data_IF_738029958174
#
_entry.id   IF_738029958174
#
_cell.length_a   1.000
_cell.length_b   1.000
_cell.length_c   1.000
_cell.angle_alpha   90.00
_cell.angle_beta   90.00
_cell.angle_gamma   90.00
#
_symmetry.space_group_name_H-M   'P 1'
#
loop_
_entity.id
_entity.type
_entity.pdbx_description
1 polymer ?
#
# COMPACT_ATOMS: atom_id res chain seq x y z
N UNK A 1 8.89 -4.02 18.57
CA UNK A 1 9.12 -5.02 19.87
C UNK A 1 10.22 -5.70 19.20
N UNK A 2 11.10 -6.42 20.02
CA UNK A 2 11.82 -7.74 19.70
C UNK A 2 11.38 -9.39 18.76
N UNK A 3 10.08 -8.91 19.34
CA UNK A 3 9.52 -10.14 18.62
C UNK A 3 8.47 -9.98 17.66
N UNK A 4 8.05 -8.91 17.81
CA UNK A 4 7.39 -8.45 16.22
C UNK A 4 8.23 -8.87 14.65
N UNK A 5 7.05 -9.39 13.99
CA UNK A 5 7.48 -9.75 12.64
C UNK A 5 7.55 -8.22 11.97
N UNK A 6 8.17 -8.48 10.86
CA UNK A 6 8.75 -6.82 10.11
C UNK A 6 7.42 -6.78 9.46
N UNK A 7 6.30 -7.37 9.01
CA UNK A 7 5.25 -6.57 8.94
C UNK A 7 4.23 -6.25 10.26
N UNK A 8 4.29 -6.79 11.11
CA UNK A 8 3.65 -5.90 12.40
C UNK A 8 4.58 -4.64 12.57
N UNK A 9 6.04 -5.10 12.84
CA UNK A 9 6.61 -3.70 12.88
C UNK A 9 6.65 -2.24 11.92
N UNK A 10 6.09 -2.89 10.85
CA UNK A 10 5.54 -2.05 9.25
C UNK A 10 4.06 -1.51 9.79
N UNK A 11 3.31 -2.48 10.16
CA UNK A 11 1.89 -2.03 9.89
C UNK A 11 1.45 -1.89 11.19
N UNK A 12 2.02 -1.87 12.46
CA UNK A 12 1.48 -2.20 13.60
C UNK A 12 2.09 -0.96 15.04
N UNK A 13 3.36 -0.74 14.07
CA UNK A 13 4.29 0.27 15.37
C UNK A 13 3.61 1.70 15.15
N UNK A 14 3.24 2.28 16.52
CA UNK A 14 2.95 3.78 16.90
C UNK A 14 3.59 4.42 16.10
N UNK A 15 4.98 4.56 16.11
CA UNK A 15 6.20 5.43 15.19
C UNK A 15 6.17 5.36 14.09
N UNK A 16 5.79 5.01 13.07
CA UNK A 16 5.26 4.88 12.05
C UNK A 16 4.20 5.09 11.41
N UNK A 17 2.76 5.56 12.67
CA UNK A 17 1.89 5.63 12.17
C UNK A 17 1.31 6.63 11.31
N UNK A 18 2.39 7.74 11.04
CA UNK A 18 2.23 8.78 10.23
C UNK A 18 2.01 8.35 8.54
N UNK A 19 3.07 7.75 8.26
CA UNK A 19 3.32 7.09 6.83
C UNK A 19 2.96 5.41 7.35
N UNK A 20 2.37 4.63 6.52
CA UNK A 20 2.30 3.01 6.74
C UNK A 20 3.86 2.58 6.33
N UNK A 21 4.96 3.11 5.32
CA UNK A 21 5.80 2.37 5.36
C UNK A 21 6.62 3.69 4.91
N UNK A 22 8.25 3.31 4.88
CA UNK A 22 9.28 4.63 4.67
C UNK A 22 9.14 4.89 3.02
N UNK A 23 9.36 6.15 2.57
CA UNK A 23 8.73 6.92 1.83
C UNK A 23 9.88 6.35 0.35
N UNK A 24 9.93 6.11 -0.49
CA UNK A 24 10.54 4.82 -1.65
C UNK A 24 10.67 3.22 -1.54
N UNK A 25 10.45 2.95 -0.49
CA UNK A 25 10.94 1.86 0.13
C UNK A 25 10.40 0.33 -1.05
N UNK A 26 9.05 0.84 -2.11
CA UNK A 26 9.55 0.12 -3.20
C UNK A 26 10.45 0.13 -4.36
N UNK A 27 11.40 0.64 -4.40
CA UNK A 27 12.45 1.50 -4.90
C UNK A 27 13.79 -0.20 -4.39
N UNK A 28 13.49 -0.11 -2.88
CA UNK A 28 14.60 -0.71 -2.38
C UNK A 28 15.10 -2.48 -3.18
N UNK A 29 16.29 -2.54 -3.22
CA UNK A 29 17.39 -3.36 -3.69
C UNK A 29 16.75 -4.64 -3.90
N UNK A 30 16.25 -4.87 -2.91
CA UNK A 30 15.73 -5.96 -2.04
C UNK A 30 13.78 -6.60 -2.63
N UNK A 31 13.39 -5.23 -2.59
CA UNK A 31 11.40 -4.94 -3.07
C UNK A 31 11.70 -5.14 -4.45
N UNK A 32 12.28 -3.46 -5.17
CA UNK A 32 12.40 -3.89 -6.73
C UNK A 32 10.79 -4.03 -7.37
N UNK A 33 9.67 -3.30 -6.51
CA UNK A 33 8.36 -3.49 -6.70
C UNK A 33 7.97 -3.68 -8.48
N UNK A 34 7.78 -2.49 -8.77
CA UNK A 34 7.75 -2.65 -10.50
C UNK A 34 8.39 -3.83 -11.08
N UNK A 35 9.83 -4.57 -10.88
CA UNK A 35 10.26 -5.62 -11.13
C UNK A 35 9.40 -6.85 -11.43
N UNK A 36 8.58 -7.08 -10.64
CA UNK A 36 7.96 -8.26 -10.29
C UNK A 36 6.10 -8.19 -10.25
N UNK A 37 5.51 -6.62 -10.83
CA UNK A 37 4.47 -6.66 -11.10
C UNK A 37 3.97 -7.18 -12.59
N UNK A 38 2.94 -7.95 -12.61
CA UNK A 38 2.56 -8.29 -14.46
C UNK A 38 1.70 -7.30 -14.63
N UNK A 39 1.52 -7.15 -15.82
CA UNK A 39 0.42 -5.70 -16.59
C UNK A 39 -0.23 -5.00 -15.95
N UNK A 40 -1.66 -5.99 -14.73
CA UNK A 40 -2.62 -6.14 -14.10
C UNK A 40 -2.25 -6.63 -12.65
N UNK A 41 -1.77 -6.38 -11.78
CA UNK A 41 -1.59 -6.68 -10.63
C UNK A 41 -2.46 -6.71 -9.19
N UNK A 42 -3.44 -8.02 -8.36
CA UNK A 42 -3.60 -7.70 -7.47
C UNK A 42 -2.84 -7.31 -6.18
N UNK A 43 -2.67 -6.66 -5.55
CA UNK A 43 -2.30 -6.21 -4.59
C UNK A 43 -2.94 -6.75 -3.22
N UNK A 44 -2.37 -6.95 -1.94
CA UNK A 44 -3.07 -8.18 -0.59
C UNK A 44 -2.76 -7.68 0.52
N UNK A 45 -3.04 -7.16 1.23
CA UNK A 45 -3.05 -7.14 2.84
C UNK A 45 -1.98 -8.55 3.43
N UNK A 46 -0.78 -8.05 3.86
CA UNK A 46 0.68 -8.66 4.37
C UNK A 46 0.16 -9.80 5.51
N UNK A 47 -1.16 -9.20 6.58
CA UNK A 47 -1.48 -9.51 7.94
C UNK A 47 -2.76 -10.74 7.04
N UNK A 48 -3.64 -10.65 6.41
CA UNK A 48 -4.84 -11.35 6.73
C UNK A 48 -4.73 -11.92 5.29
N UNK A 49 -4.42 -11.54 4.11
CA UNK A 49 -4.01 -11.75 2.51
C UNK A 49 -5.53 -11.30 2.00
N UNK A 50 -6.46 -10.49 2.56
CA UNK A 50 -7.00 -9.55 1.63
C UNK A 50 -6.94 -9.26 0.54
N UNK A 51 -7.88 -8.91 -0.93
CA UNK A 51 -7.08 -8.16 -2.20
C UNK A 51 -7.33 -6.57 -1.48
N UNK A 52 -6.72 -6.10 -1.54
CA UNK A 52 -7.09 -4.10 -1.19
C UNK A 52 -6.99 -3.66 -2.45
N UNK A 53 -5.94 -3.56 -3.69
CA UNK A 53 -5.93 -2.79 -5.07
C UNK A 53 -5.46 -4.13 -5.88
N UNK A 54 -5.96 -3.05 -7.20
CA UNK A 54 -5.71 -4.20 -8.70
C UNK A 54 -5.40 -2.75 -9.31
N UNK A 55 -4.26 -2.82 -10.01
CA UNK A 55 -3.53 -1.51 -10.71
C UNK A 55 -2.39 -2.44 -11.69
N UNK A 56 -2.39 -1.56 -12.58
CA UNK A 56 -2.67 -0.80 -13.38
C UNK A 56 -4.73 -0.97 -13.22
N UNK A 57 -5.77 0.12 -13.52
CA UNK A 57 -6.59 -0.02 -13.87
C UNK A 57 -7.05 1.43 -14.91
N UNK A 58 -7.37 1.74 -16.12
CA UNK A 58 -7.63 2.89 -16.39
C UNK A 58 -6.51 3.85 -16.95
N UNK A 59 -5.54 3.00 -16.81
CA UNK A 59 -3.89 4.07 -17.11
C UNK A 59 -3.28 2.84 -17.18
N UNK A 60 -2.03 3.27 -17.52
CA UNK A 60 -0.59 2.58 -18.16
C UNK A 60 0.04 1.94 -17.08
N UNK A 61 1.08 0.80 -16.92
CA UNK A 61 1.97 1.10 -15.85
C UNK A 61 2.97 2.20 -16.05
N UNK A 62 3.11 2.96 -16.83
CA UNK A 62 4.20 3.42 -16.60
C UNK A 62 3.88 4.99 -15.53
N UNK A 63 2.27 5.38 -16.11
CA UNK A 63 1.16 6.28 -15.40
C UNK A 63 1.29 5.77 -13.96
N UNK A 64 0.92 4.44 -13.75
CA UNK A 64 1.37 4.49 -12.24
C UNK A 64 2.61 4.12 -11.62
N UNK A 65 3.59 3.99 -12.24
CA UNK A 65 4.72 4.34 -11.79
C UNK A 65 5.35 5.49 -11.81
N UNK A 66 4.86 6.69 -12.26
CA UNK A 66 5.44 7.94 -12.37
C UNK A 66 4.50 8.76 -11.40
N UNK A 67 3.26 7.82 -11.18
CA UNK A 67 2.42 8.63 -10.04
C UNK A 67 3.25 8.01 -8.79
N UNK A 68 3.42 6.55 -8.55
CA UNK A 68 4.06 6.45 -7.49
C UNK A 68 5.32 6.67 -7.00
N UNK A 69 6.85 7.80 -8.25
CA UNK A 69 7.32 8.37 -8.07
C UNK A 69 7.45 9.51 -7.24
N UNK A 70 6.38 10.27 -8.01
CA UNK A 70 6.37 11.42 -7.82
C UNK A 70 5.41 12.01 -6.45
N UNK A 71 5.09 10.57 -5.52
CA UNK A 71 4.19 10.81 -4.08
C UNK A 71 5.78 10.19 -3.64
N UNK A 72 6.29 9.30 -3.64
CA UNK A 72 7.38 8.52 -3.16
C UNK A 72 6.62 6.98 -2.36
N UNK A 73 5.45 6.80 -2.57
CA UNK A 73 4.80 5.48 -1.88
C UNK A 73 3.76 5.21 -3.25
N UNK A 74 3.80 3.53 -3.52
CA UNK A 74 2.29 3.17 -4.07
C UNK A 74 1.22 3.96 -4.05
N UNK A 75 0.64 4.40 -5.33
CA UNK A 75 -0.14 5.45 -5.00
C UNK A 75 -1.60 4.96 -6.39
N UNK A 76 -2.65 4.63 -5.36
CA UNK A 76 -4.03 3.92 -6.37
C UNK A 76 -4.81 5.05 -6.60
N UNK A 77 -5.74 4.64 -7.65
CA UNK A 77 -6.60 5.53 -7.62
C UNK A 77 -7.84 4.78 -7.34
N UNK A 78 -9.03 5.79 -6.86
CA UNK A 78 -10.72 5.03 -6.66
C UNK A 78 -10.86 3.35 -7.29
N UNK A 79 -10.72 3.99 -8.62
CA UNK A 79 -10.97 2.84 -9.51
C UNK A 79 -10.25 1.26 -9.14
N UNK A 80 -9.22 1.26 -8.92
CA UNK A 80 -8.10 0.33 -8.67
C UNK A 80 -8.20 0.32 -7.38
N UNK A 81 -8.89 0.54 -6.74
CA UNK A 81 -9.63 0.45 -5.01
C UNK A 81 -10.60 -0.82 -5.04
N UNK A 82 -10.40 -1.48 -4.08
CA UNK A 82 -11.43 -3.22 -3.55
C UNK A 82 -12.04 -2.72 -2.26
N UNK A 83 -12.70 -1.22 -2.68
CA UNK A 83 -13.40 -0.80 -1.86
C UNK A 83 -14.45 -1.49 -0.18
N UNK A 84 -14.76 -2.77 -0.74
CA UNK A 84 -15.20 -3.59 0.23
C UNK A 84 -14.60 -3.95 1.02
N UNK A 85 -12.86 -4.00 1.11
CA UNK A 85 -11.72 -4.50 2.02
C UNK A 85 -11.62 -3.25 2.79
N UNK A 86 -11.29 -2.05 1.84
CA UNK A 86 -10.92 -0.92 2.79
C UNK A 86 -11.88 0.02 3.64
N UNK A 87 -11.33 0.42 4.80
CA UNK A 87 -11.92 1.62 5.37
C UNK A 87 -11.52 2.47 5.67
N UNK A 88 -11.89 3.81 5.78
CA UNK A 88 -10.92 4.90 5.67
C UNK A 88 -11.82 5.85 6.44
N UNK A 89 -10.79 6.77 7.53
CA UNK A 89 -11.21 7.71 8.33
C UNK A 89 -11.07 9.22 8.04
N UNK A 90 -12.34 9.11 8.21
CA UNK A 90 -12.43 10.72 7.56
C UNK A 90 -11.91 11.93 8.54
N UNK A 91 -11.41 11.52 9.77
CA UNK A 91 -11.15 12.58 10.76
C UNK A 91 -9.27 12.57 10.24
N UNK A 92 -8.65 11.40 10.24
CA UNK A 92 -7.69 11.75 9.87
C UNK A 92 -6.86 11.25 8.53
N UNK A 93 -7.93 11.30 7.51
CA UNK A 93 -7.56 10.74 5.97
C UNK A 93 -6.81 9.81 5.89
N UNK A 94 -6.80 8.89 7.23
CA UNK A 94 -6.11 7.33 7.23
C UNK A 94 -7.26 6.22 6.47
N UNK A 95 -6.09 5.18 5.78
CA UNK A 95 -6.52 4.21 4.85
C UNK A 95 -6.54 3.20 5.85
N UNK A 96 -7.43 1.78 6.29
CA UNK A 96 -6.93 0.80 6.74
C UNK A 96 -8.06 -0.64 5.64
N UNK A 97 -6.94 -1.60 6.12
CA UNK A 97 -7.97 -2.49 5.61
C UNK A 97 -9.14 -3.07 6.35
N UNK A 98 -9.89 -3.88 6.57
CA UNK A 98 -10.58 -4.44 6.99
C UNK A 98 -10.37 -5.71 8.24
N UNK A 99 -9.34 -5.68 8.26
CA UNK A 99 -8.45 -6.36 9.24
C UNK A 99 -8.06 -5.80 9.97
N UNK A 100 -7.69 -4.14 9.76
CA UNK A 100 -7.09 -3.13 10.74
C UNK A 100 -5.82 -2.96 10.36
N UNK A 101 -5.21 -3.16 9.25
CA UNK A 101 -3.80 -2.85 8.45
C UNK A 101 -3.66 -1.59 8.27
N UNK A 102 -2.72 -0.97 8.93
CA UNK A 102 -2.77 0.47 8.40
C UNK A 102 -2.34 0.65 7.14
N UNK A 103 -3.05 1.14 6.29
CA UNK A 103 -2.10 1.25 4.54
C UNK A 103 -1.76 2.44 3.94
N UNK A 104 -1.87 3.67 4.53
CA UNK A 104 -1.85 4.84 4.53
C UNK A 104 -3.07 5.96 4.79
N UNK A 105 -2.65 6.74 3.48
CA UNK A 105 -3.33 7.53 3.73
C UNK A 105 -4.10 8.67 2.13
N UNK A 106 -5.41 8.79 1.70
CA UNK A 106 -5.96 9.43 1.02
C UNK A 106 -6.23 10.43 0.24
#
# INVERSE_FOLDING_TARGET
DANETLAEAVCCDTRTSANAEPQFLYEAPDIQMFSKLDTVTTFYDSVCGLPLFRAPMNRSMDEFKTDTENHGWPSFRTEEAIMENLVTDTKTGFVYSKCGTHLGSY
#
